data_IF_874819532692
#
_entry.id   IF_874819532692
#
_cell.length_a   1.000
_cell.length_b   1.000
_cell.length_c   1.000
_cell.angle_alpha   90.00
_cell.angle_beta   90.00
_cell.angle_gamma   90.00
#
_symmetry.space_group_name_H-M   'P 1'
#
loop_
_entity.id
_entity.type
_entity.pdbx_description
1 polymer ?
#
# COMPACT_ATOMS: atom_id res chain seq x y z
N UNK A 1 22.55 -26.13 0.61
CA UNK A 1 20.90 -24.94 0.18
C UNK A 1 21.04 -24.58 1.36
N UNK A 2 21.79 -23.17 1.67
CA UNK A 2 21.67 -22.11 3.04
C UNK A 2 20.25 -21.90 2.80
N UNK A 3 19.70 -21.24 3.94
CA UNK A 3 18.30 -20.91 3.90
C UNK A 3 18.44 -19.98 4.92
N UNK A 4 18.97 -18.94 4.66
CA UNK A 4 19.00 -17.89 6.11
C UNK A 4 18.10 -16.43 4.79
N UNK A 5 17.43 -15.84 6.23
CA UNK A 5 16.44 -14.82 5.81
C UNK A 5 16.61 -14.00 4.96
N UNK A 6 15.91 -13.86 3.86
CA UNK A 6 15.55 -12.67 2.82
C UNK A 6 15.01 -11.79 3.27
N UNK A 7 14.21 -11.88 4.46
CA UNK A 7 13.05 -10.94 4.80
C UNK A 7 14.11 -9.70 5.02
N UNK A 8 15.26 -9.52 5.78
CA UNK A 8 16.00 -8.54 5.94
C UNK A 8 16.93 -7.54 4.66
N UNK A 9 17.65 -8.72 3.83
CA UNK A 9 17.71 -8.04 2.61
C UNK A 9 16.83 -7.40 1.48
N UNK A 10 15.57 -7.68 1.54
CA UNK A 10 14.55 -6.86 0.71
C UNK A 10 13.84 -5.41 0.96
N UNK A 11 14.19 -5.34 2.86
CA UNK A 11 14.15 -3.85 3.16
C UNK A 11 15.36 -3.02 2.56
N UNK A 12 16.46 -3.65 2.24
CA UNK A 12 17.93 -2.49 1.83
C UNK A 12 17.63 -2.26 0.72
N UNK A 13 17.28 -3.28 -0.43
CA UNK A 13 16.98 -3.45 -2.01
C UNK A 13 15.96 -2.38 -2.88
N UNK A 14 15.52 -1.46 -2.22
CA UNK A 14 14.90 -0.54 -2.95
C UNK A 14 15.35 0.63 -2.70
N UNK A 15 16.60 0.87 -2.79
CA UNK A 15 16.94 1.80 -2.88
C UNK A 15 17.22 2.17 -5.11
N UNK A 16 17.29 3.44 -5.53
CA UNK A 16 17.09 3.62 -6.82
C UNK A 16 19.33 3.92 -6.43
N UNK A 17 19.40 3.17 -6.95
CA UNK A 17 20.80 3.69 -7.62
C UNK A 17 20.92 3.90 -8.77
N UNK A 18 21.15 5.67 -8.63
CA UNK A 18 21.18 6.63 -10.15
C UNK A 18 22.36 7.16 -9.50
N UNK A 19 22.95 8.32 -10.65
CA UNK A 19 24.13 8.64 -11.58
C UNK A 19 24.78 9.13 -10.46
N UNK A 20 26.22 8.87 -10.32
CA UNK A 20 27.28 9.91 -9.89
C UNK A 20 27.09 11.24 -10.40
N UNK A 21 26.77 12.57 -10.02
CA UNK A 21 26.42 13.85 -10.64
C UNK A 21 27.12 14.71 -9.77
N UNK A 22 27.96 15.30 -9.98
CA UNK A 22 28.64 16.15 -9.30
C UNK A 22 28.19 17.11 -8.70
N UNK A 23 28.49 16.93 -6.70
CA UNK A 23 27.38 17.77 -6.00
C UNK A 23 28.65 18.35 -5.04
N UNK A 24 28.71 19.85 -5.45
CA UNK A 24 30.11 20.32 -4.66
C UNK A 24 29.82 20.82 -3.45
N UNK A 25 29.14 20.66 -2.20
CA UNK A 25 28.82 20.93 -1.16
C UNK A 25 28.42 20.20 0.26
N UNK A 26 28.92 20.19 1.20
CA UNK A 26 28.64 18.99 2.22
C UNK A 26 27.43 19.86 3.06
N UNK A 27 26.87 20.69 3.16
CA UNK A 27 25.59 20.97 3.49
C UNK A 27 24.22 20.57 2.60
N UNK A 28 24.93 20.27 0.98
CA UNK A 28 23.63 19.70 0.60
C UNK A 28 23.54 18.27 0.16
N UNK A 29 25.12 17.72 0.86
CA UNK A 29 24.95 16.35 0.68
C UNK A 29 23.75 15.82 1.81
N UNK A 30 23.95 17.08 3.13
CA UNK A 30 23.30 16.72 4.47
C UNK A 30 22.25 16.49 4.55
N UNK A 31 21.43 17.40 3.49
CA UNK A 31 19.72 17.79 3.61
C UNK A 31 19.30 17.17 2.37
N UNK A 32 20.06 16.52 1.09
CA UNK A 32 19.61 15.38 0.83
C UNK A 32 19.45 14.17 1.26
N UNK A 33 20.09 13.36 1.77
CA UNK A 33 20.32 12.28 2.71
C UNK A 33 18.96 12.30 3.67
N UNK A 34 18.86 13.82 4.31
CA UNK A 34 17.60 13.87 5.68
C UNK A 34 16.67 13.31 5.14
N UNK A 35 16.13 14.40 3.99
CA UNK A 35 15.47 14.34 3.20
C UNK A 35 14.60 12.60 2.09
N UNK A 36 15.89 12.10 1.98
CA UNK A 36 15.48 10.97 1.65
C UNK A 36 15.66 9.89 2.82
N UNK A 37 16.13 9.78 3.99
CA UNK A 37 15.87 8.82 5.34
C UNK A 37 14.47 9.28 5.54
N UNK A 38 13.96 10.33 5.84
CA UNK A 38 12.24 10.67 6.17
C UNK A 38 11.56 9.68 4.92
N UNK A 39 12.03 9.89 3.89
CA UNK A 39 11.04 9.24 2.37
C UNK A 39 10.87 7.92 3.24
N UNK A 40 12.34 7.49 2.97
CA UNK A 40 12.21 5.93 2.98
C UNK A 40 11.72 5.18 4.62
N UNK A 41 11.66 6.46 5.71
CA UNK A 41 10.94 6.11 6.89
C UNK A 41 9.48 5.97 6.74
N UNK A 42 9.09 7.15 6.35
CA UNK A 42 7.61 7.55 5.92
C UNK A 42 7.42 6.09 4.97
N UNK A 43 7.84 5.43 3.82
CA UNK A 43 7.16 4.46 3.07
C UNK A 43 7.61 3.17 3.89
N UNK A 44 8.37 3.21 4.77
CA UNK A 44 8.04 1.62 5.45
C UNK A 44 7.04 1.69 6.37
N UNK A 45 7.24 3.24 7.10
CA UNK A 45 5.93 2.88 8.07
C UNK A 45 4.54 2.98 7.36
N UNK A 46 4.49 3.69 6.03
CA UNK A 46 2.92 2.74 5.30
C UNK A 46 2.69 2.02 4.72
N UNK A 47 3.92 1.04 4.01
CA UNK A 47 4.09 -0.07 3.88
C UNK A 47 3.08 -1.22 5.40
N UNK A 48 3.82 -1.39 6.45
CA UNK A 48 3.87 -1.53 7.67
C UNK A 48 2.11 -1.52 8.10
N UNK A 49 1.52 -0.49 8.12
CA UNK A 49 0.43 -0.41 8.13
C UNK A 49 -0.68 -1.12 7.76
N UNK A 50 -0.17 -0.26 6.05
CA UNK A 50 -1.04 -0.81 4.85
C UNK A 50 -0.84 -2.34 4.92
N UNK A 51 -0.44 -3.10 5.58
CA UNK A 51 -0.20 -4.32 6.02
C UNK A 51 0.42 -5.34 4.78
N UNK A 52 1.53 -4.59 3.98
CA UNK A 52 2.08 -5.35 2.85
C UNK A 52 2.59 -6.62 3.41
N UNK A 53 3.19 -6.58 4.36
CA UNK A 53 4.26 -7.91 5.01
C UNK A 53 3.18 -8.93 5.16
N UNK A 54 2.11 -8.90 5.17
CA UNK A 54 1.59 -10.08 5.38
C UNK A 54 1.08 -10.59 3.76
N UNK A 55 0.94 -9.76 3.08
CA UNK A 55 0.97 -10.12 1.52
C UNK A 55 2.64 -10.82 0.58
N UNK A 56 3.64 -10.18 1.23
CA UNK A 56 5.09 -10.49 1.01
C UNK A 56 5.16 -12.06 1.96
N UNK A 57 4.75 -12.34 2.82
CA UNK A 57 4.53 -13.55 3.17
C UNK A 57 3.76 -14.85 2.76
N UNK A 58 2.61 -14.26 1.96
CA UNK A 58 2.17 -14.90 1.39
C UNK A 58 2.68 -15.33 -0.27
N UNK A 59 3.20 -14.33 -0.38
CA UNK A 59 3.78 -14.08 -2.04
C UNK A 59 5.14 -15.89 -1.53
N UNK A 60 5.95 -15.38 -0.71
CA UNK A 60 6.99 -16.93 -0.27
C UNK A 60 5.71 -17.88 0.33
N UNK A 61 5.69 -17.90 0.86
CA UNK A 61 4.59 -19.21 0.69
C UNK A 61 3.97 -19.43 -0.01
N UNK A 62 3.56 -19.50 -1.23
CA UNK A 62 3.07 -19.83 -2.78
C UNK A 62 4.36 -19.94 -3.82
N UNK A 63 5.68 -18.90 -3.39
CA UNK A 63 6.83 -19.55 -4.32
C UNK A 63 7.32 -20.99 -3.77
N UNK A 64 7.32 -21.31 -2.46
CA UNK A 64 7.37 -22.77 -2.39
C UNK A 64 6.31 -23.60 -2.63
N UNK A 65 5.21 -23.61 -2.62
CA UNK A 65 4.14 -24.55 -3.32
C UNK A 65 4.21 -24.45 -4.88
N UNK A 66 5.08 -23.25 -5.60
CA UNK A 66 4.88 -23.30 -6.94
C UNK A 66 6.61 -24.22 -7.34
N UNK A 67 7.39 -23.95 -6.33
CA UNK A 67 8.68 -24.93 -6.86
C UNK A 67 8.68 -26.73 -6.45
N UNK A 68 7.85 -26.86 -5.58
CA UNK A 68 6.98 -28.04 -4.94
C UNK A 68 6.32 -28.55 -6.34
N UNK A 69 5.51 -28.03 -6.75
CA UNK A 69 4.81 -28.56 -7.66
C UNK A 69 5.61 -28.75 -9.17
N UNK A 70 5.85 -27.75 -9.78
CA UNK A 70 6.98 -28.07 -10.48
C UNK A 70 8.10 -29.42 -10.37
N UNK A 71 8.59 -29.63 -9.34
CA UNK A 71 8.95 -30.79 -8.64
C UNK A 71 8.26 -32.07 -9.23
N UNK A 72 7.08 -32.26 -8.69
CA UNK A 72 5.98 -33.25 -8.24
C UNK A 72 5.42 -33.49 -10.02
N UNK A 73 5.40 -32.45 -10.98
CA UNK A 73 4.18 -32.85 -11.94
C UNK A 73 4.79 -32.21 -13.18
N UNK A 74 5.93 -31.37 -13.06
CA UNK A 74 6.27 -30.80 -14.13
C UNK A 74 5.42 -29.36 -14.55
N UNK A 75 6.28 -29.00 -15.73
CA UNK A 75 5.69 -27.72 -15.75
C UNK A 75 4.32 -27.94 -17.02
N UNK A 76 3.88 -29.14 -17.68
CA UNK A 76 2.75 -28.67 -18.31
C UNK A 76 1.73 -29.27 -17.37
N UNK A 77 1.97 -29.46 -16.21
CA UNK A 77 0.61 -29.90 -15.63
C UNK A 77 -0.17 -28.43 -15.20
N UNK A 78 -1.59 -29.08 -15.44
CA UNK A 78 -2.54 -27.89 -14.62
C UNK A 78 -2.17 -27.42 -13.27
N UNK A 79 -1.85 -28.09 -12.64
CA UNK A 79 -1.79 -28.32 -11.31
C UNK A 79 -0.13 -26.86 -11.14
N UNK A 80 0.72 -27.27 -12.06
CA UNK A 80 1.71 -25.91 -11.71
C UNK A 80 0.89 -24.64 -12.37
N UNK A 81 -0.31 -24.51 -13.44
CA UNK A 81 -0.37 -23.53 -14.41
C UNK A 81 -1.36 -22.75 -13.42
N UNK A 82 -2.20 -23.71 -12.71
CA UNK A 82 -2.56 -22.93 -11.32
C UNK A 82 -1.54 -22.28 -10.22
N UNK A 83 -0.49 -22.92 -9.83
CA UNK A 83 0.09 -22.28 -8.88
C UNK A 83 0.67 -20.75 -9.35
N UNK A 84 1.10 -21.17 -10.38
CA UNK A 84 1.83 -19.93 -11.18
C UNK A 84 0.91 -19.13 -11.36
N UNK A 85 -0.17 -19.02 -11.93
CA UNK A 85 -1.05 -18.08 -11.77
C UNK A 85 -1.72 -17.13 -10.35
N UNK A 86 -1.68 -17.76 -9.04
CA UNK A 86 -1.82 -17.58 -8.22
C UNK A 86 -0.33 -16.63 -7.23
N UNK A 87 0.55 -17.23 -8.20
CA UNK A 87 1.89 -16.53 -7.60
C UNK A 87 2.02 -15.07 -7.57
N UNK A 88 1.45 -14.71 -9.70
CA UNK A 88 1.66 -14.11 -10.41
C UNK A 88 0.53 -12.51 -9.79
N UNK A 89 -0.57 -12.79 -9.02
CA UNK A 89 -2.13 -12.38 -8.62
C UNK A 89 -1.17 -11.96 -7.68
N UNK A 90 -0.53 -12.86 -6.51
CA UNK A 90 0.04 -12.08 -5.51
C UNK A 90 0.95 -11.35 -5.76
N UNK A 91 1.80 -10.91 -6.76
CA UNK A 91 2.87 -10.05 -7.32
C UNK A 91 2.63 -9.32 -7.82
N UNK A 92 1.55 -9.16 -8.12
CA UNK A 92 1.06 -7.89 -9.04
C UNK A 92 0.24 -7.08 -7.49
N UNK A 93 -0.25 -8.03 -6.97
CA UNK A 93 -1.52 -7.39 -5.52
C UNK A 93 -0.31 -6.93 -4.65
N UNK A 94 0.87 -7.05 -4.66
CA UNK A 94 1.73 -6.35 -3.84
C UNK A 94 1.93 -4.84 -3.88
N UNK A 95 2.68 -4.62 -5.25
CA UNK A 95 2.68 -3.57 -5.91
C UNK A 95 1.46 -2.22 -5.63
N UNK A 96 0.17 -2.68 -5.03
CA UNK A 96 -1.05 -2.00 -4.81
C UNK A 96 -1.08 -2.12 -3.57
N UNK A 97 -0.66 -2.94 -2.71
CA UNK A 97 -0.52 -3.07 -0.96
C UNK A 97 -2.53 -4.47 -0.95
N UNK A 98 -2.79 -4.72 -1.66
CA UNK A 98 -4.09 -5.93 -1.43
C UNK A 98 -3.77 -6.52 -2.39
N UNK A 99 -4.60 -7.59 -2.33
CA UNK A 99 -5.07 -8.85 -3.04
C UNK A 99 -6.57 -8.23 -3.58
N UNK A 100 -6.83 -8.48 -4.87
CA UNK A 100 -7.88 -7.65 -5.52
C UNK A 100 -8.26 -8.65 -6.46
N UNK A 101 -8.99 -8.43 -7.10
CA UNK A 101 -9.72 -9.49 -8.11
C UNK A 101 -9.09 -8.91 -9.41
N UNK A 102 -8.76 -9.71 -10.32
CA UNK A 102 -7.68 -9.22 -11.58
C UNK A 102 -7.93 -8.38 -12.57
N UNK A 103 -9.33 -8.59 -12.82
CA UNK A 103 -9.97 -7.05 -13.23
C UNK A 103 -9.47 -5.63 -12.71
N UNK A 104 -9.44 -5.57 -11.46
CA UNK A 104 -9.42 -4.21 -10.59
C UNK A 104 -7.69 -4.26 -10.69
N UNK A 105 -7.08 -5.52 -10.45
CA UNK A 105 -5.31 -5.12 -10.89
C UNK A 105 -5.21 -4.69 -11.93
N UNK A 106 -5.90 -5.10 -13.33
CA UNK A 106 -5.56 -4.70 -14.09
C UNK A 106 -5.89 -3.49 -14.81
N UNK A 107 -7.03 -2.96 -14.63
CA UNK A 107 -7.26 -1.83 -14.24
C UNK A 107 -6.93 -0.22 -13.14
N UNK A 108 -6.09 -0.93 -12.02
CA UNK A 108 -5.06 0.09 -11.30
C UNK A 108 -3.51 -0.18 -12.60
N UNK A 109 -3.05 -1.27 -12.89
CA UNK A 109 -2.03 -1.06 -13.50
C UNK A 109 -2.22 0.02 -14.74
N UNK A 110 -3.51 -0.12 -15.73
CA UNK A 110 -3.24 0.19 -16.48
C UNK A 110 -3.92 1.82 -16.21
N UNK A 111 -4.34 2.10 -15.27
CA UNK A 111 -4.24 3.48 -14.40
C UNK A 111 -2.93 3.90 -14.33
N UNK A 112 -1.51 3.41 -13.90
CA UNK A 112 -0.47 3.79 -13.81
C UNK A 112 0.21 4.11 -14.60
N UNK A 113 0.00 3.19 -15.74
CA UNK A 113 0.54 3.35 -17.12
C UNK A 113 0.00 4.32 -17.59
N UNK A 114 -0.91 4.62 -17.56
CA UNK A 114 -2.01 5.92 -17.94
C UNK A 114 -1.43 7.25 -17.37
N UNK A 115 -0.27 7.09 -16.35
CA UNK A 115 0.25 8.21 -15.42
C UNK A 115 -0.35 8.66 -14.12
N UNK A 116 -1.33 7.75 -13.49
CA UNK A 116 -1.94 8.49 -12.23
C UNK A 116 -0.84 8.10 -11.41
N UNK A 117 -0.37 8.68 -10.08
CA UNK A 117 0.44 8.36 -8.99
C UNK A 117 -0.06 7.03 -8.45
N UNK A 118 1.20 6.35 -8.23
CA UNK A 118 1.23 4.98 -7.56
C UNK A 118 0.56 4.75 -6.12
N UNK A 119 0.74 5.88 -5.25
CA UNK A 119 0.08 6.14 -3.95
C UNK A 119 -0.59 6.49 -3.76
N UNK A 120 -1.72 6.80 -4.78
CA UNK A 120 -3.07 7.13 -4.93
C UNK A 120 -3.92 6.00 -5.47
N UNK A 121 -3.02 5.08 -6.32
CA UNK A 121 -3.81 3.65 -6.65
C UNK A 121 -3.38 2.56 -5.54
N UNK A 122 -2.34 3.12 -4.97
CA UNK A 122 -2.30 1.85 -4.08
C UNK A 122 -3.32 1.95 -2.17
N UNK A 123 -3.46 3.89 -2.53
CA UNK A 123 -4.68 3.92 -1.95
C UNK A 123 -6.04 3.57 -1.95
N UNK A 124 -6.26 4.14 -3.09
CA UNK A 124 -7.73 3.50 -3.89
C UNK A 124 -8.03 1.57 -3.68
N UNK A 125 -6.64 0.94 -3.85
CA UNK A 125 -6.71 -0.55 -3.68
C UNK A 125 -7.05 -0.99 -1.98
N UNK A 126 -6.06 -0.31 -1.33
CA UNK A 126 -6.02 -0.52 0.14
C UNK A 126 -7.55 -0.74 0.75
N UNK A 127 -8.17 0.69 0.69
CA UNK A 127 -9.69 0.59 1.38
C UNK A 127 -10.53 0.19 0.01
N UNK A 128 -10.61 -0.74 -0.51
CA UNK A 128 -11.45 -0.89 -1.72
C UNK A 128 -12.35 0.13 -1.80
N UNK A 129 -12.02 1.22 -2.75
CA UNK A 129 -12.77 2.31 -2.83
C UNK A 129 -12.82 1.42 -4.66
N UNK A 130 -11.70 0.91 -5.09
CA UNK A 130 -12.15 0.53 -6.67
C UNK A 130 -12.81 -1.19 -6.37
N UNK A 131 -14.16 -1.48 -6.61
CA UNK A 131 -14.71 -2.32 -6.75
C UNK A 131 -15.22 -2.42 -8.12
N UNK A 132 -15.43 -4.20 -8.52
CA UNK A 132 -16.41 -4.58 -9.64
C UNK A 132 -18.00 -4.84 -9.28
N UNK A 133 -17.91 -3.89 -10.03
CA UNK A 133 -19.66 -3.80 -9.69
C UNK A 133 -19.99 -4.46 -11.69
N UNK A 134 -20.95 -5.56 -11.21
CA UNK A 134 -21.32 -6.21 -12.66
C UNK A 134 -19.95 -6.07 -13.82
N UNK A 135 -19.94 -6.22 -14.98
CA UNK A 135 -18.70 -6.28 -15.88
C UNK A 135 -17.71 -5.22 -15.49
N UNK A 136 -18.46 -3.93 -14.84
CA UNK A 136 -17.54 -2.75 -14.73
C UNK A 136 -16.72 -2.67 -13.60
N UNK A 137 -15.55 -1.74 -13.16
CA UNK A 137 -15.11 -1.52 -12.49
C UNK A 137 -15.36 0.12 -12.28
N UNK A 138 -15.64 0.49 -10.80
CA UNK A 138 -16.54 1.86 -10.07
C UNK A 138 -15.46 2.25 -8.98
N UNK A 139 -15.28 2.92 -8.58
CA UNK A 139 -14.74 4.18 -7.45
C UNK A 139 -15.53 4.33 -6.89
N UNK A 140 -16.02 4.25 -5.62
CA UNK A 140 -16.51 4.26 -4.06
C UNK A 140 -16.43 5.53 -4.08
N UNK A 141 -17.47 6.52 -3.93
CA UNK A 141 -17.73 7.61 -3.31
C UNK A 141 -18.93 8.18 -2.62
N UNK A 142 -18.11 7.91 -1.15
CA UNK A 142 -19.37 7.93 0.16
C UNK A 142 -19.27 9.41 0.68
N UNK A 143 -20.18 9.69 0.43
CA UNK A 143 -20.75 11.08 1.19
C UNK A 143 -20.28 11.39 2.56
N UNK A 144 -20.47 10.10 3.24
CA UNK A 144 -20.13 9.83 4.26
C UNK A 144 -18.78 9.68 5.16
N UNK A 145 -18.01 9.38 4.10
CA UNK A 145 -16.46 9.54 4.99
C UNK A 145 -15.77 10.27 4.52
N UNK A 146 -16.69 11.71 3.92
CA UNK A 146 -16.36 13.22 3.77
C UNK A 146 -16.12 13.54 5.40
N UNK A 147 -17.37 13.26 6.05
CA UNK A 147 -17.81 13.96 7.17
C UNK A 147 -17.81 12.76 8.24
N UNK A 148 -17.12 11.39 8.32
CA UNK A 148 -16.70 10.90 9.20
C UNK A 148 -14.62 11.30 9.36
N UNK A 149 -14.33 11.20 8.35
CA UNK A 149 -13.02 11.40 8.48
C UNK A 149 -12.45 13.01 8.99
N UNK A 150 -13.20 14.17 9.14
CA UNK A 150 -12.83 15.20 10.16
C UNK A 150 -13.47 14.72 11.42
N UNK A 151 -14.15 14.46 11.48
CA UNK A 151 -14.77 13.79 12.70
C UNK A 151 -13.87 13.19 13.44
N UNK A 152 -13.49 11.94 13.09
CA UNK A 152 -12.64 10.89 13.48
C UNK A 152 -11.01 11.52 13.79
N UNK A 153 -10.36 12.63 13.27
CA UNK A 153 -9.67 13.59 13.56
C UNK A 153 -9.92 14.08 14.71
N UNK A 154 -10.72 15.30 15.09
CA UNK A 154 -10.95 15.84 15.89
C UNK A 154 -11.27 14.74 16.99
N UNK A 155 -11.73 13.75 17.37
CA UNK A 155 -11.42 12.57 18.34
C UNK A 155 -10.16 12.34 18.46
N UNK A 156 -9.20 11.95 17.64
CA UNK A 156 -7.80 11.64 18.16
C UNK A 156 -7.03 12.56 18.54
N UNK A 157 -7.13 13.99 17.99
CA UNK A 157 -6.94 15.41 18.82
C UNK A 157 -7.32 15.23 20.07
N UNK A 158 -8.22 15.50 20.41
CA UNK A 158 -9.22 15.62 21.78
C UNK A 158 -8.14 14.43 22.64
N UNK A 159 -8.20 13.16 22.11
CA UNK A 159 -7.54 12.08 23.12
C UNK A 159 -6.07 12.79 23.06
N UNK A 160 -5.51 13.02 21.94
CA UNK A 160 -4.23 13.70 22.31
C UNK A 160 -3.89 14.64 23.25
N UNK A 161 -5.08 15.32 22.97
CA UNK A 161 -4.88 16.84 23.76
C UNK A 161 -4.96 16.50 25.32
N UNK A 162 -5.80 15.70 25.64
CA UNK A 162 -6.57 15.26 27.12
C UNK A 162 -5.33 14.57 27.60
N UNK A 163 -4.03 13.26 26.73
CA UNK A 163 -3.38 12.51 27.52
C UNK A 163 -2.04 13.57 27.48
N UNK A 164 -1.84 14.14 26.75
CA UNK A 164 -0.96 15.10 27.34
C UNK A 164 -1.04 16.62 28.27
N UNK A 165 -2.65 17.08 28.72
CA UNK A 165 -2.83 17.20 29.66
C UNK A 165 -2.93 16.25 31.19
N UNK A 166 -2.77 15.07 31.31
CA UNK A 166 -3.15 14.73 31.96
C UNK A 166 -1.37 14.33 32.58
N UNK A 167 -0.32 13.86 31.16
CA UNK A 167 1.15 14.39 31.48
C UNK A 167 1.36 15.63 32.58
N UNK A 168 1.13 16.51 32.04
CA UNK A 168 1.34 17.82 32.73
C UNK A 168 1.22 18.16 34.01
N UNK A 169 -0.73 17.88 34.47
CA UNK A 169 -1.14 17.67 35.78
C UNK A 169 -0.60 16.48 36.74
N UNK A 170 0.46 15.52 36.08
CA UNK A 170 0.69 14.40 36.79
C UNK A 170 1.90 15.08 38.32
N UNK A 171 1.63 14.49 39.29
CA UNK A 171 2.72 15.06 40.53
C UNK A 171 4.02 14.26 40.13
N UNK A 172 4.76 14.41 38.64
CA UNK A 172 6.01 13.88 38.51
C UNK A 172 6.99 15.34 37.96
N UNK A 173 8.09 14.69 38.54
CA UNK A 173 9.42 15.42 38.14
C UNK A 173 9.55 16.00 36.59
N UNK A 174 9.95 16.95 36.70
CA UNK A 174 9.97 17.81 35.36
C UNK A 174 10.25 16.86 33.86
N UNK A 175 11.65 16.22 34.53
CA UNK A 175 12.19 15.32 33.04
C UNK A 175 11.49 14.54 33.14
N UNK A 176 11.00 13.85 33.84
CA UNK A 176 9.61 12.53 33.34
C UNK A 176 8.40 13.27 32.69
N UNK A 177 8.11 14.29 32.74
CA UNK A 177 6.79 14.78 31.95
C UNK A 177 7.16 14.97 30.62
N UNK A 178 8.49 15.93 30.73
CA UNK A 178 8.96 15.71 29.30
C UNK A 178 9.07 14.29 28.38
N UNK A 179 9.57 13.44 28.95
CA UNK A 179 9.59 12.04 28.41
C UNK A 179 8.28 11.50 27.89
N UNK A 180 7.84 11.53 29.04
CA UNK A 180 6.38 10.67 29.02
C UNK A 180 5.21 11.81 27.69
N UNK A 181 5.45 13.34 27.84
CA UNK A 181 5.29 13.36 26.29
C UNK A 181 5.64 13.96 25.11
N UNK A 182 7.05 13.00 24.82
CA UNK A 182 7.65 13.15 23.99
C UNK A 182 7.10 11.56 23.38
N UNK A 183 7.13 10.50 24.27
CA UNK A 183 6.56 9.40 23.92
C UNK A 183 5.66 9.34 23.49
N UNK A 184 4.19 10.19 24.18
CA UNK A 184 2.57 9.82 23.94
C UNK A 184 2.47 10.81 22.65
N UNK A 185 3.43 11.64 22.03
CA UNK A 185 3.34 12.65 21.19
C UNK A 185 3.64 11.34 19.95
N UNK A 186 5.16 11.00 19.93
CA UNK A 186 5.36 9.83 19.27
C UNK A 186 4.42 8.90 18.72
N UNK A 187 3.76 8.39 19.62
CA UNK A 187 3.26 6.96 19.60
C UNK A 187 1.92 7.69 18.65
N UNK A 188 1.28 9.10 19.18
CA UNK A 188 0.11 9.25 18.89
C UNK A 188 0.55 9.92 16.84
N UNK A 189 1.88 10.35 16.83
CA UNK A 189 2.60 10.57 15.62
C UNK A 189 2.00 9.08 14.59
N UNK A 190 3.15 8.04 15.12
CA UNK A 190 3.17 6.83 14.43
C UNK A 190 1.89 5.99 14.55
N UNK A 191 0.86 6.15 15.04
CA UNK A 191 -1.02 5.95 15.05
C UNK A 191 -0.95 6.63 13.92
N UNK A 192 -1.30 8.00 14.08
CA UNK A 192 -2.16 8.77 13.16
C UNK A 192 -1.33 8.43 11.80
N UNK A 193 -0.11 8.01 11.55
CA UNK A 193 0.08 7.83 10.27
C UNK A 193 -0.91 6.11 9.42
N UNK A 194 -1.07 5.65 9.97
CA UNK A 194 -1.42 4.63 9.98
C UNK A 194 -3.62 4.95 9.91
N UNK A 195 -3.67 5.68 11.20
CA UNK A 195 -5.07 6.27 10.77
C UNK A 195 -5.34 6.91 9.22
N UNK A 196 -4.21 8.09 9.23
CA UNK A 196 -4.74 8.60 7.83
C UNK A 196 -4.75 7.46 6.73
N UNK A 197 -3.89 6.89 6.62
CA UNK A 197 -4.16 6.22 5.33
C UNK A 197 -5.36 5.46 4.76
N UNK A 198 -6.52 5.09 5.95
CA UNK A 198 -7.48 4.49 5.94
C UNK A 198 -9.02 5.80 6.28
N UNK A 199 -8.33 7.11 6.12
CA UNK A 199 -9.35 8.05 6.04
C UNK A 199 -9.07 9.79 5.24
N UNK A 200 -8.23 10.38 5.79
CA UNK A 200 -7.87 11.50 4.90
C UNK A 200 -7.53 11.55 3.84
N UNK A 201 -6.35 10.50 3.62
CA UNK A 201 -5.50 10.12 3.02
C UNK A 201 -6.44 9.48 1.53
N UNK A 202 -7.15 8.38 1.93
CA UNK A 202 -8.09 7.66 1.01
C UNK A 202 -8.83 8.93 0.44
N UNK A 203 -9.54 9.56 1.12
CA UNK A 203 -10.26 10.42 0.63
C UNK A 203 -9.96 11.42 -0.22
N UNK A 204 -8.92 11.50 0.12
CA UNK A 204 -7.90 12.77 -0.82
C UNK A 204 -7.60 11.90 -2.24
N UNK A 205 -7.16 10.64 -1.86
CA UNK A 205 -6.76 10.09 -3.30
C UNK A 205 -8.08 9.57 -4.09
N UNK A 206 -9.16 9.37 -3.83
CA UNK A 206 -10.50 9.12 -4.60
C UNK A 206 -10.92 10.51 -5.21
N UNK A 207 -10.47 11.61 -4.47
CA UNK A 207 -11.17 13.20 -4.57
C UNK A 207 -10.44 12.96 -6.36
N UNK A 208 -8.75 12.71 -6.19
CA UNK A 208 -7.97 12.97 -7.01
C UNK A 208 -8.01 12.60 -8.30
N UNK A 209 -7.75 11.46 -7.81
CA UNK A 209 -7.13 10.30 -9.08
C UNK A 209 -8.80 9.07 -9.60
N UNK A 210 -9.64 8.95 -8.67
CA UNK A 210 -10.72 8.28 -8.50
C UNK A 210 -11.53 8.34 -10.12
N UNK A 211 -11.44 9.42 -10.62
CA UNK A 211 -12.56 9.68 -11.93
C UNK A 211 -11.66 9.31 -12.98
N UNK A 212 -10.77 9.58 -13.16
CA UNK A 212 -9.51 8.94 -14.36
C UNK A 212 -9.18 7.81 -14.18
N UNK A 213 -9.36 6.99 -13.00
CA UNK A 213 -8.83 5.58 -12.55
C UNK A 213 -10.35 5.10 -13.46
N UNK A 214 -11.56 5.29 -12.96
CA UNK A 214 -12.83 5.28 -13.50
C UNK A 214 -13.09 4.72 -14.91
N UNK A 215 -12.61 5.93 -15.39
CA UNK A 215 -12.57 6.34 -16.92
C UNK A 215 -11.70 5.06 -17.77
N UNK A 216 -10.59 5.09 -17.34
CA UNK A 216 -9.48 3.72 -17.59
C UNK A 216 -10.39 2.74 -17.47
N UNK A 217 -10.80 2.40 -16.33
CA UNK A 217 -11.16 1.00 -16.14
C UNK A 217 -12.33 0.76 -17.02
N UNK A 218 -13.43 1.74 -17.34
CA UNK A 218 -14.43 1.86 -18.33
C UNK A 218 -13.47 1.16 -19.87
N UNK A 219 -12.55 1.42 -20.33
CA UNK A 219 -11.88 1.32 -21.70
C UNK A 219 -11.68 0.20 -21.49
N UNK A 220 -10.85 -0.37 -20.36
CA UNK A 220 -10.42 -2.06 -20.27
C UNK A 220 -11.33 -2.90 -20.05
N UNK A 221 -11.66 -2.73 -19.05
CA UNK A 221 -13.03 -4.29 -18.84
C UNK A 221 -13.84 -4.27 -20.04
N UNK A 222 -13.59 -3.32 -20.78
CA UNK A 222 -14.76 -3.75 -21.91
C UNK A 222 -13.70 -4.36 -22.75
N UNK A 223 -12.87 -4.26 -22.98
CA UNK A 223 -12.45 -5.22 -23.88
C UNK A 223 -12.22 -6.99 -22.97
N UNK A 224 -11.97 -6.47 -21.35
CA UNK A 224 -11.60 -7.71 -20.74
C UNK A 224 -12.88 -8.47 -21.18
N UNK A 225 -14.04 -8.50 -20.69
CA UNK A 225 -15.29 -8.68 -20.64
C UNK A 225 -15.51 -9.26 -22.25
N UNK A 226 -15.40 -8.79 -23.23
CA UNK A 226 -15.15 -9.21 -24.63
C UNK A 226 -14.66 -10.49 -24.59
N UNK A 227 -13.33 -10.27 -24.07
CA UNK A 227 -12.54 -11.59 -23.98
C UNK A 227 -13.11 -12.78 -23.07
N UNK A 228 -13.34 -12.94 -22.04
CA UNK A 228 -14.03 -13.45 -21.41
C UNK A 228 -15.28 -14.02 -21.70
N UNK A 229 -16.07 -13.34 -22.68
CA UNK A 229 -17.08 -13.85 -23.10
C UNK A 229 -17.17 -15.01 -24.11
N UNK A 230 -16.39 -14.62 -24.79
CA UNK A 230 -15.39 -15.47 -26.58
C UNK A 230 -14.75 -16.41 -26.13
N UNK A 231 -14.13 -16.39 -24.75
CA UNK A 231 -13.36 -18.14 -24.08
C UNK A 231 -14.90 -19.18 -24.03
N UNK A 232 -16.05 -18.72 -23.13
CA UNK A 232 -17.26 -19.13 -22.49
C UNK A 232 -18.14 -19.64 -23.46
N UNK A 233 -18.16 -19.00 -25.01
CA UNK A 233 -18.91 -19.37 -25.96
C UNK A 233 -18.29 -20.47 -27.12
N UNK A 234 -17.25 -21.00 -26.88
CA UNK A 234 -16.30 -21.75 -27.55
C UNK A 234 -16.40 -22.89 -27.24
N UNK A 235 -16.55 -23.07 -25.70
CA UNK A 235 -16.99 -24.59 -25.10
C UNK A 235 -18.47 -24.97 -24.55
#
# INVERSE_FOLDING_TARGET
MELRPRILKLYVKSSPVLPFRDLTSIEGLTMNRISLLTEQVETAVDNFWAGAWSIELRCWWQERKMAAALEETGEYSMVTRWAMERYRVLEQSLKFWRISHPLVLNALEASHRAGVPLDDLKLLALNKDVRLVGDTVKVRRSLWSKVLAPLAVAVVLLNWARLCALVVLTPAPWPGKLVAFAVVTLLFWWLWRGFALYTTRSNAAVERSGAVVEAIAKIVCRKSAVIYRADFRNT
#
